data_IF_951333654126
#
_entry.id   IF_951333654126
#
_cell.length_a   1.000
_cell.length_b   1.000
_cell.length_c   1.000
_cell.angle_alpha   90.00
_cell.angle_beta   90.00
_cell.angle_gamma   90.00
#
_symmetry.space_group_name_H-M   'P 1'
#
loop_
_entity.id
_entity.type
_entity.pdbx_description
1 polymer ?
#
# COMPACT_ATOMS: atom_id res chain seq x y z
N UNK A 1 -15.06 -6.69 -10.15
CA UNK A 1 -13.69 -6.70 -10.47
C UNK A 1 -13.74 -5.25 -10.21
N UNK A 2 -12.98 -4.83 -9.27
CA UNK A 2 -12.36 -3.62 -8.83
C UNK A 2 -11.01 -3.42 -9.98
N UNK A 3 -11.23 -2.30 -10.54
CA UNK A 3 -10.37 -1.42 -11.11
C UNK A 3 -10.11 -0.08 -10.64
N UNK A 4 -9.33 0.61 -10.44
CA UNK A 4 -8.90 1.58 -9.84
C UNK A 4 -8.04 2.29 -9.34
N UNK A 5 -7.83 3.32 -9.81
CA UNK A 5 -6.46 4.51 -9.55
C UNK A 5 -6.88 5.39 -8.31
N UNK A 6 -5.76 5.17 -6.98
CA UNK A 6 -6.25 6.04 -6.10
C UNK A 6 -4.99 6.97 -6.63
N UNK A 7 -4.75 7.92 -6.17
CA UNK A 7 -3.72 9.27 -6.05
C UNK A 7 -3.69 9.99 -5.53
N UNK A 8 -2.39 10.27 -4.90
CA UNK A 8 -2.75 11.76 -3.80
C UNK A 8 -1.27 12.55 -3.96
N UNK A 9 -1.22 13.63 -4.15
CA UNK A 9 -0.11 14.59 -4.22
C UNK A 9 0.82 14.50 -2.92
N UNK A 10 2.04 14.57 -3.16
CA UNK A 10 2.79 14.71 -1.62
C UNK A 10 3.80 15.04 -1.96
N UNK A 11 4.17 16.52 -1.09
CA UNK A 11 5.05 17.43 -0.75
C UNK A 11 6.46 16.74 0.05
N UNK A 12 7.41 16.14 -0.76
CA UNK A 12 8.50 15.59 -0.15
C UNK A 12 9.43 15.42 -0.94
N UNK A 13 10.90 14.81 -0.71
CA UNK A 13 11.86 14.46 -1.89
C UNK A 13 11.24 13.13 -2.39
N UNK A 14 12.12 12.40 -3.07
CA UNK A 14 11.31 11.20 -3.26
C UNK A 14 12.34 9.84 -2.75
N UNK A 15 13.31 10.02 -2.10
CA UNK A 15 13.79 9.17 -0.86
C UNK A 15 12.84 9.28 0.24
N UNK A 16 12.90 10.70 0.84
CA UNK A 16 11.88 10.22 2.01
C UNK A 16 10.25 9.59 1.89
N UNK A 17 9.74 9.83 0.15
CA UNK A 17 8.53 8.94 0.02
C UNK A 17 8.81 7.73 -0.46
N UNK A 18 9.73 7.33 -0.60
CA UNK A 18 10.43 5.90 -0.63
C UNK A 18 10.56 5.28 0.85
N UNK A 19 11.31 6.31 1.27
CA UNK A 19 11.89 5.44 2.81
C UNK A 19 10.36 4.91 3.67
N UNK A 20 9.28 6.16 3.41
CA UNK A 20 7.95 5.57 4.18
C UNK A 20 6.94 4.40 3.59
N UNK A 21 7.34 4.08 1.81
CA UNK A 21 6.78 3.18 1.46
C UNK A 21 7.43 1.71 2.41
N UNK A 22 8.71 1.65 2.29
CA UNK A 22 9.52 0.36 2.76
C UNK A 22 9.29 0.62 4.39
N UNK A 23 8.88 1.55 5.51
CA UNK A 23 9.12 1.74 6.32
C UNK A 23 7.36 0.82 6.88
N UNK A 24 6.87 1.22 5.80
CA UNK A 24 4.96 0.33 5.68
C UNK A 24 5.42 -1.32 5.52
N UNK A 25 6.31 -1.74 4.96
CA UNK A 25 6.41 -2.94 4.96
C UNK A 25 6.88 -3.49 6.24
N UNK A 26 7.72 -2.87 6.67
CA UNK A 26 8.15 -3.73 7.95
C UNK A 26 7.44 -2.87 8.98
N UNK A 27 6.37 -2.24 8.98
CA UNK A 27 5.66 -1.80 10.49
C UNK A 27 4.45 -1.17 9.53
N UNK A 28 3.39 -2.18 9.40
CA UNK A 28 2.15 -1.81 8.60
C UNK A 28 1.25 -1.37 9.56
N UNK A 29 1.51 -1.78 10.62
CA UNK A 29 0.80 -0.96 12.13
C UNK A 29 0.63 0.03 12.01
N UNK A 30 1.71 1.08 11.55
CA UNK A 30 1.40 2.78 11.71
C UNK A 30 0.86 3.23 10.29
N UNK A 31 0.62 2.21 9.16
CA UNK A 31 -0.05 3.28 8.09
C UNK A 31 -1.48 2.50 7.79
N UNK A 32 -2.03 1.59 8.57
CA UNK A 32 -2.93 0.55 8.26
C UNK A 32 -3.82 0.14 9.18
N UNK A 33 -4.83 0.69 9.13
CA UNK A 33 -6.18 0.24 10.49
C UNK A 33 -6.39 -1.05 10.60
N UNK A 34 -6.51 -1.65 12.10
CA UNK A 34 -6.90 -2.97 11.65
C UNK A 34 -5.90 -4.15 11.80
N UNK A 35 -4.38 -3.68 11.76
CA UNK A 35 -3.63 -4.47 11.74
C UNK A 35 -3.31 -5.03 13.04
N UNK A 36 -3.66 -6.19 13.50
CA UNK A 36 -3.73 -6.81 14.53
C UNK A 36 -2.15 -7.16 14.94
N UNK A 37 -1.64 -8.06 14.14
CA UNK A 37 -0.50 -8.53 13.50
C UNK A 37 0.30 -8.36 12.52
N UNK A 38 1.67 -8.67 12.44
CA UNK A 38 2.39 -8.52 10.97
C UNK A 38 3.55 -9.15 11.13
N UNK A 39 4.19 -9.62 10.22
CA UNK A 39 5.37 -10.49 9.92
C UNK A 39 5.51 -10.87 8.90
N UNK A 40 7.47 -10.44 8.75
CA UNK A 40 7.55 -10.33 7.07
C UNK A 40 8.13 -12.07 7.35
N UNK A 41 7.61 -12.51 6.27
CA UNK A 41 7.96 -14.28 6.22
C UNK A 41 9.49 -14.90 5.22
N UNK A 42 9.84 -13.76 4.34
CA UNK A 42 10.76 -13.72 3.64
C UNK A 42 10.99 -12.31 3.09
N UNK A 43 12.63 -11.96 3.20
CA UNK A 43 13.00 -10.58 2.82
C UNK A 43 14.30 -10.57 2.09
N UNK A 44 14.29 -9.97 0.69
CA UNK A 44 15.21 -9.81 0.09
C UNK A 44 15.11 -8.24 -0.53
N UNK A 45 16.50 -7.66 -1.26
CA UNK A 45 16.35 -6.48 -1.47
C UNK A 45 15.40 -6.32 -2.98
N UNK A 46 14.72 -6.89 -3.64
CA UNK A 46 13.18 -7.31 -4.43
C UNK A 46 12.72 -7.86 -4.41
N UNK A 47 11.99 -8.80 -2.92
CA UNK A 47 11.29 -9.29 -3.00
C UNK A 47 11.08 -9.72 -0.97
N UNK A 48 9.52 -9.34 -1.00
CA UNK A 48 9.36 -9.15 0.75
C UNK A 48 7.91 -10.21 0.66
N UNK A 49 7.86 -10.89 1.39
CA UNK A 49 7.02 -12.19 1.89
C UNK A 49 6.07 -11.50 2.91
N UNK A 50 4.99 -10.80 2.87
CA UNK A 50 4.30 -10.96 4.39
C UNK A 50 2.72 -11.20 5.01
N UNK A 51 2.62 -11.69 6.26
CA UNK A 51 1.49 -12.17 6.42
C UNK A 51 1.45 -11.42 7.84
N UNK A 52 -0.14 -11.07 7.97
CA UNK A 52 -0.65 -9.92 8.67
C UNK A 52 -2.21 -10.35 9.08
N UNK A 53 -2.55 -10.21 10.28
CA UNK A 53 -3.91 -9.66 10.69
C UNK A 53 -3.96 -8.71 10.47
N UNK A 54 -4.96 -8.33 9.70
CA UNK A 54 -6.01 -7.26 9.41
C UNK A 54 -7.44 -7.75 9.50
N UNK A 55 -7.83 -6.60 10.67
CA UNK A 55 -9.73 -6.71 10.66
C UNK A 55 -9.80 -8.14 11.49
N UNK A 56 -9.03 -8.99 12.09
CA UNK A 56 -9.00 -10.32 12.22
C UNK A 56 -9.11 -11.55 11.20
N UNK A 57 -8.85 -11.03 10.23
CA UNK A 57 -8.46 -11.57 9.05
C UNK A 57 -6.61 -12.20 8.63
N UNK A 58 -6.40 -13.61 7.90
CA UNK A 58 -5.42 -13.38 7.61
C UNK A 58 -5.34 -13.02 6.31
N UNK A 59 -4.04 -12.31 6.36
CA UNK A 59 -3.66 -11.83 4.65
C UNK A 59 -2.36 -12.39 4.43
N UNK A 60 -1.89 -12.92 3.35
CA UNK A 60 -0.67 -12.90 3.10
C UNK A 60 -0.29 -12.20 1.75
N UNK A 61 0.85 -11.50 1.35
CA UNK A 61 1.16 -11.53 0.42
C UNK A 61 2.43 -11.23 -0.16
N UNK A 62 2.96 -11.35 -1.30
CA UNK A 62 4.01 -11.59 -2.10
C UNK A 62 4.34 -9.97 -2.64
N UNK A 63 5.41 -8.92 -2.42
CA UNK A 63 5.68 -7.83 -2.58
C UNK A 63 7.17 -7.96 -3.46
N UNK A 64 6.93 -7.11 -4.65
CA UNK A 64 7.84 -6.95 -5.54
C UNK A 64 8.31 -5.48 -5.53
N UNK A 65 10.08 -5.71 -4.98
CA UNK A 65 9.99 -3.83 -4.82
C UNK A 65 11.06 -3.39 -6.44
N UNK A 66 10.33 -2.54 -7.41
CA UNK A 66 11.13 -2.53 -8.26
C UNK A 66 11.90 -1.20 -8.16
N UNK A 67 13.51 -1.10 -8.91
CA UNK A 67 14.23 -0.08 -8.53
C UNK A 67 13.44 1.43 -8.97
N UNK A 68 12.59 1.30 -9.36
CA UNK A 68 12.41 3.02 -10.42
C UNK A 68 10.71 3.45 -9.43
N UNK A 69 10.96 3.00 -8.07
CA UNK A 69 9.93 3.31 -6.88
C UNK A 69 8.77 3.01 -7.57
N UNK A 70 8.42 1.30 -7.69
CA UNK A 70 6.79 0.73 -7.77
C UNK A 70 7.38 -0.27 -6.67
N UNK A 71 6.21 -1.10 -6.50
CA UNK A 71 6.01 -1.89 -4.90
C UNK A 71 4.55 -2.46 -5.90
N UNK A 72 5.02 -4.04 -6.18
CA UNK A 72 3.37 -4.64 -6.30
C UNK A 72 3.37 -5.80 -5.22
N UNK A 73 2.22 -5.83 -5.07
CA UNK A 73 1.62 -6.39 -3.99
C UNK A 73 0.88 -7.66 -4.56
N UNK A 74 0.99 -8.40 -4.18
CA UNK A 74 0.09 -9.88 -4.94
C UNK A 74 -0.32 -10.35 -3.84
N UNK A 75 -1.81 -10.44 -3.75
CA UNK A 75 -2.68 -11.19 -2.78
C UNK A 75 -2.16 -12.51 -2.50
N UNK A 76 -1.37 -13.11 -2.09
CA UNK A 76 -1.79 -15.03 -2.07
C UNK A 76 -2.12 -15.43 -1.40
N UNK A 77 -2.97 -14.92 -0.21
CA UNK A 77 -4.09 -15.15 0.73
C UNK A 77 -4.66 -14.07 1.37
N UNK A 78 -6.01 -13.93 0.96
CA UNK A 78 -7.06 -13.02 1.58
C UNK A 78 -8.41 -13.74 1.50
N UNK A 79 -9.22 -13.23 2.52
CA UNK A 79 -10.82 -14.02 2.32
C UNK A 79 -11.54 -13.53 1.17
N UNK A 80 -11.61 -12.14 0.62
CA UNK A 80 -12.11 -11.93 0.14
C UNK A 80 -11.82 -11.68 -1.61
N UNK A 81 -10.45 -11.69 -1.78
CA UNK A 81 -9.85 -11.21 -2.88
C UNK A 81 -9.06 -11.66 -3.54
N UNK A 82 -8.65 -11.87 -4.88
CA UNK A 82 -7.35 -12.08 -4.94
C UNK A 82 -7.07 -11.36 -6.40
N UNK A 83 -5.62 -10.74 -6.34
CA UNK A 83 -4.94 -9.70 -7.57
C UNK A 83 -4.02 -9.25 -6.87
N UNK A 84 -3.69 -8.07 -7.11
CA UNK A 84 -2.54 -7.04 -7.04
C UNK A 84 -2.98 -5.49 -6.69
N UNK A 85 -2.20 -4.84 -5.96
CA UNK A 85 -1.91 -3.68 -5.56
C UNK A 85 -0.61 -2.86 -6.23
N UNK A 86 -0.55 -2.34 -7.33
CA UNK A 86 0.57 -1.41 -7.45
C UNK A 86 0.85 -0.18 -7.02
N UNK A 87 1.91 0.00 -5.78
CA UNK A 87 2.28 1.16 -4.95
C UNK A 87 3.45 2.11 -5.85
N UNK A 88 3.17 3.07 -6.51
CA UNK A 88 4.29 4.04 -7.33
C UNK A 88 4.17 5.28 -6.79
N UNK A 89 5.71 6.07 -7.35
CA UNK A 89 6.01 6.85 -7.04
C UNK A 89 5.92 7.76 -8.22
N UNK A 90 5.13 8.99 -8.87
CA UNK A 90 4.96 9.94 -10.01
C UNK A 90 5.93 11.04 -9.98
N UNK A 91 6.68 11.42 -10.59
CA UNK A 91 7.24 12.82 -10.59
C UNK A 91 6.09 13.47 -11.26
N UNK A 92 5.68 14.40 -10.59
CA UNK A 92 4.95 15.74 -11.70
C UNK A 92 5.50 16.27 -12.69
N UNK A 93 4.77 16.61 -13.34
CA UNK A 93 5.43 16.95 -15.06
C UNK A 93 6.42 18.41 -14.79
N UNK A 94 6.61 19.11 -13.78
CA UNK A 94 7.36 20.12 -13.59
C UNK A 94 8.40 19.85 -13.14
N UNK A 95 9.84 20.30 -14.11
CA UNK A 95 10.81 19.83 -14.15
C UNK A 95 11.59 21.18 -13.19
N UNK A 96 11.17 20.85 -11.58
CA UNK A 96 11.71 21.40 -10.52
C UNK A 96 12.63 20.28 -9.17
N UNK A 97 13.34 20.84 -8.89
CA UNK A 97 13.89 20.23 -7.83
C UNK A 97 12.92 19.78 -6.79
N UNK A 98 12.36 20.56 -6.14
CA UNK A 98 11.20 20.50 -4.82
C UNK A 98 9.18 20.50 -5.70
N UNK A 99 9.70 20.23 -7.07
CA UNK A 99 8.03 19.41 -7.30
C UNK A 99 7.81 18.26 -7.16
N UNK A 100 6.72 18.82 -6.48
CA UNK A 100 5.76 17.22 -5.67
C UNK A 100 5.36 16.22 -6.47
N UNK A 101 5.25 15.18 -5.69
CA UNK A 101 5.20 13.74 -6.35
C UNK A 101 3.45 13.28 -5.85
N UNK A 102 3.54 12.56 -7.09
CA UNK A 102 2.33 11.49 -7.21
C UNK A 102 2.55 10.20 -5.90
N UNK A 103 1.97 9.97 -5.08
CA UNK A 103 1.84 8.55 -4.50
C UNK A 103 0.44 7.50 -5.23
N UNK A 104 0.11 7.08 -6.19
CA UNK A 104 -0.49 6.23 -6.70
C UNK A 104 -0.50 4.99 -6.40
N UNK A 105 -1.68 4.25 -6.24
CA UNK A 105 -2.33 3.16 -6.11
C UNK A 105 -2.88 2.26 -7.27
N UNK A 106 -2.58 1.66 -7.86
CA UNK A 106 -3.07 1.10 -8.83
C UNK A 106 -4.23 -0.86 -8.16
N UNK A 107 -5.18 -1.03 -8.18
CA UNK A 107 -5.88 -2.05 -8.06
C UNK A 107 -7.00 -2.56 -9.26
N UNK A 108 -6.10 -3.95 -9.15
CA UNK A 108 -6.30 -4.68 -10.16
C UNK A 108 -6.69 -5.82 -9.05
N UNK A 109 -8.07 -5.77 -8.36
CA UNK A 109 -8.61 -6.87 -7.68
C UNK A 109 -9.99 -8.08 -8.25
N UNK A 110 -9.63 -8.92 -7.83
CA UNK A 110 -10.53 -10.02 -8.41
C UNK A 110 -11.60 -10.46 -6.82
N UNK A 111 -12.86 -10.00 -6.35
CA UNK A 111 -13.57 -10.99 -5.09
C UNK A 111 -13.56 -12.13 -5.79
N UNK A 112 -13.32 -13.20 -4.72
CA UNK A 112 -14.09 -14.27 -4.35
C UNK A 112 -15.09 -14.82 -4.60
N UNK A 113 -15.84 -15.56 -5.59
CA UNK A 113 -17.09 -15.88 -5.89
C UNK A 113 -17.13 -16.99 -3.87
N UNK A 114 -17.58 -16.62 -2.87
CA UNK A 114 -18.11 -16.71 -2.32
C UNK A 114 -19.58 -16.78 -1.84
N UNK A 115 -20.35 -18.14 -1.23
CA UNK A 115 -21.43 -17.82 -0.45
C UNK A 115 -21.13 -17.21 0.94
N UNK A 116 -20.67 -16.44 1.40
CA UNK A 116 -20.64 -16.34 2.97
C UNK A 116 -21.22 -15.83 3.83
N UNK A 117 -21.67 -16.73 4.41
CA UNK A 117 -22.43 -16.41 6.08
C UNK A 117 -21.77 -15.44 6.75
N UNK A 118 -22.01 -14.05 6.86
CA UNK A 118 -21.37 -13.33 7.36
C UNK A 118 -21.78 -11.38 6.86
N UNK A 119 -21.22 -10.39 7.85
CA UNK A 119 -20.93 -9.38 7.50
C UNK A 119 -19.81 -8.93 6.19
N UNK A 120 -20.02 -8.80 4.87
CA UNK A 120 -19.01 -9.42 4.02
C UNK A 120 -18.46 -8.05 3.56
N UNK A 121 -16.85 -7.46 4.22
CA UNK A 121 -16.55 -6.01 3.68
C UNK A 121 -16.87 -5.42 2.65
N UNK A 122 -17.52 -4.33 2.28
CA UNK A 122 -17.40 -4.03 0.76
C UNK A 122 -16.21 -3.46 -0.25
N UNK A 123 -16.68 -3.39 -1.35
CA UNK A 123 -15.71 -2.77 -2.37
C UNK A 123 -15.45 -1.64 -1.76
N UNK A 124 -16.06 -0.81 -1.44
CA UNK A 124 -15.60 0.71 -0.88
C UNK A 124 -15.10 0.39 0.47
N UNK A 125 -15.21 -0.60 1.15
CA UNK A 125 -14.51 -0.55 2.72
C UNK A 125 -12.96 -0.83 2.44
N UNK A 126 -12.64 -1.46 1.54
CA UNK A 126 -11.03 -1.65 0.92
C UNK A 126 -10.75 -0.78 0.22
N UNK A 127 -11.24 0.23 -0.69
CA UNK A 127 -10.98 1.72 -1.39
C UNK A 127 -10.91 2.63 0.02
N UNK A 128 -11.53 2.59 1.30
CA UNK A 128 -11.56 3.55 2.19
C UNK A 128 -10.18 3.49 3.24
N UNK A 129 -10.15 2.23 3.17
CA UNK A 129 -8.65 1.54 3.57
C UNK A 129 -7.78 1.93 2.94
N UNK A 130 -7.64 1.83 1.86
CA UNK A 130 -6.44 2.10 1.42
C UNK A 130 -6.48 4.14 1.12
N UNK A 131 -7.38 4.08 1.19
CA UNK A 131 -7.44 6.34 0.57
C UNK A 131 -6.82 6.51 2.29
N UNK A 132 -7.27 5.85 2.85
CA UNK A 132 -6.65 6.56 4.32
C UNK A 132 -5.29 5.98 4.81
N UNK A 133 -4.80 4.47 4.51
CA UNK A 133 -3.55 4.43 4.16
C UNK A 133 -2.35 5.16 2.99
N UNK A 134 -3.01 5.70 2.55
CA UNK A 134 -2.45 6.62 1.45
C UNK A 134 -2.26 8.00 2.16
N UNK A 135 -3.04 8.99 2.76
CA UNK A 135 -3.19 9.74 3.64
C UNK A 135 -2.10 10.00 4.80
N UNK A 136 -1.84 8.76 5.32
CA UNK A 136 -1.23 8.41 6.59
C UNK A 136 0.24 8.56 5.82
N UNK A 137 0.49 7.80 4.87
CA UNK A 137 1.53 7.60 4.23
C UNK A 137 1.84 8.98 3.85
N UNK A 138 1.37 9.76 3.06
CA UNK A 138 1.69 11.12 2.88
C UNK A 138 2.10 12.21 4.09
N UNK A 139 0.93 11.94 4.67
CA UNK A 139 1.09 12.83 5.96
C UNK A 139 2.43 12.63 6.89
N UNK A 140 2.88 11.15 7.03
CA UNK A 140 4.14 11.10 7.63
C UNK A 140 5.56 11.62 7.07
N UNK A 141 5.03 10.96 5.86
CA UNK A 141 6.15 12.12 4.13
C UNK A 141 6.40 13.12 4.31
N UNK A 142 5.39 13.92 4.25
CA UNK A 142 5.58 15.64 4.14
C UNK A 142 5.96 16.15 6.15
N UNK A 143 5.76 15.56 6.73
CA UNK A 143 6.19 15.58 7.97
C UNK A 143 7.68 15.70 8.50
N UNK A 144 8.26 14.26 7.75
CA UNK A 144 9.54 13.40 8.26
C UNK A 144 10.33 14.47 6.99
N UNK A 145 10.10 15.08 5.92
CA UNK A 145 10.98 15.74 4.87
C UNK A 145 10.59 17.48 5.63
N UNK A 146 9.93 17.88 6.01
CA UNK A 146 9.86 19.31 7.07
C UNK A 146 10.86 19.02 8.28
N UNK A 147 11.32 18.19 8.67
CA UNK A 147 12.60 17.84 9.78
C UNK A 147 13.41 17.69 9.53
N UNK A 148 13.78 17.29 8.11
CA UNK A 148 15.29 17.04 7.70
C UNK A 148 15.98 18.06 6.99
#
# INVERSE_FOLDING_TARGET
MLVRTLQVLVHCEHKTLWNMLMDRLHHPERYIQGVADARLTEESPDLFLSEMTLHGETVKERILVRPDGELRHELLEHPQFTGFIVRKIVKSARQSPVAPLYLEYELDLLRKSLKVQGVVRGEEEIVNDLETEMQKVRSRAEEADARG
#
